data_IF_632020339181
#
_entry.id   IF_632020339181
#
_cell.length_a   1.000
_cell.length_b   1.000
_cell.length_c   1.000
_cell.angle_alpha   90.00
_cell.angle_beta   90.00
_cell.angle_gamma   90.00
#
_symmetry.space_group_name_H-M   'P 1'
#
loop_
_entity.id
_entity.type
_entity.pdbx_description
1 polymer ?
#
# COMPACT_ATOMS: atom_id res chain seq x y z
N UNK A 1 11.59 -36.74 52.19
CA UNK A 1 10.70 -36.41 51.36
C UNK A 1 11.69 -36.59 49.80
N UNK A 2 11.49 -37.30 48.95
CA UNK A 2 12.48 -37.47 47.97
C UNK A 2 11.79 -36.56 47.01
N UNK A 3 12.34 -35.29 46.38
CA UNK A 3 11.78 -34.42 45.54
C UNK A 3 11.76 -34.86 44.10
N UNK A 4 11.01 -35.43 43.34
CA UNK A 4 11.13 -36.48 41.88
C UNK A 4 11.51 -35.51 41.13
N UNK A 5 12.45 -35.66 40.34
CA UNK A 5 13.07 -34.85 39.42
C UNK A 5 12.09 -34.14 37.86
N UNK A 6 11.45 -35.25 38.11
CA UNK A 6 9.97 -34.52 37.13
C UNK A 6 9.40 -34.10 36.99
N UNK A 7 9.04 -33.32 37.74
CA UNK A 7 8.28 -32.17 38.11
C UNK A 7 9.07 -30.72 38.01
N UNK A 8 10.56 -30.83 38.18
CA UNK A 8 11.15 -29.67 37.95
C UNK A 8 11.07 -29.27 36.28
N UNK A 9 11.01 -30.38 35.28
CA UNK A 9 11.40 -30.49 33.69
C UNK A 9 9.84 -30.12 33.66
N UNK A 10 8.68 -30.56 34.15
CA UNK A 10 7.09 -30.15 33.79
C UNK A 10 7.13 -28.83 34.19
N UNK A 11 7.40 -27.93 35.00
CA UNK A 11 7.76 -26.74 35.71
C UNK A 11 8.41 -25.59 34.57
N UNK A 12 9.74 -26.23 34.33
CA UNK A 12 10.66 -25.48 32.94
C UNK A 12 9.95 -25.52 31.74
N UNK A 13 8.93 -26.45 31.34
CA UNK A 13 8.47 -26.47 30.02
C UNK A 13 7.42 -26.00 30.00
N UNK A 14 6.53 -25.48 31.31
CA UNK A 14 5.18 -24.65 31.28
C UNK A 14 5.86 -23.19 31.21
N UNK A 15 7.03 -22.79 31.98
CA UNK A 15 7.47 -21.40 31.79
C UNK A 15 8.10 -21.05 30.45
N UNK A 16 8.69 -22.05 29.37
CA UNK A 16 9.62 -21.87 28.75
C UNK A 16 7.78 -21.80 27.38
N UNK A 17 6.72 -22.25 27.19
CA UNK A 17 5.85 -21.89 26.67
C UNK A 17 4.88 -20.79 27.29
N UNK A 18 4.84 -20.22 28.70
CA UNK A 18 4.48 -18.72 28.82
C UNK A 18 5.45 -17.57 27.97
N UNK A 19 6.75 -17.56 28.11
CA UNK A 19 7.76 -16.96 27.98
C UNK A 19 7.61 -16.53 25.92
N UNK A 20 6.99 -17.70 25.43
CA UNK A 20 6.58 -17.45 24.00
C UNK A 20 5.84 -16.84 23.57
N UNK A 21 4.59 -17.11 24.05
CA UNK A 21 3.33 -16.16 24.37
C UNK A 21 3.32 -14.77 23.97
N UNK A 22 4.62 -14.70 25.34
CA UNK A 22 4.50 -12.96 25.61
C UNK A 22 5.12 -12.57 24.73
N UNK A 23 6.19 -12.54 23.93
CA UNK A 23 7.10 -12.48 22.60
C UNK A 23 6.65 -11.88 21.34
N UNK A 24 5.31 -12.61 21.16
CA UNK A 24 4.44 -12.80 20.08
C UNK A 24 3.42 -11.31 20.39
N UNK A 25 3.30 -10.52 21.45
CA UNK A 25 2.36 -9.74 21.53
C UNK A 25 3.12 -8.71 21.82
N UNK A 26 4.23 -7.90 21.35
CA UNK A 26 4.96 -6.88 21.91
C UNK A 26 5.91 -6.13 20.58
N UNK A 27 5.39 -7.16 19.29
CA UNK A 27 6.41 -6.71 18.22
C UNK A 27 5.31 -6.19 17.33
N UNK A 28 4.10 -5.61 17.61
CA UNK A 28 3.38 -4.31 16.23
C UNK A 28 3.35 -3.05 16.29
N UNK A 29 4.52 -2.75 16.75
CA UNK A 29 4.92 -1.13 16.40
C UNK A 29 4.60 -1.09 15.14
N UNK A 30 3.71 -0.10 14.79
CA UNK A 30 3.70 -0.03 12.90
C UNK A 30 4.95 0.50 12.91
N UNK A 31 5.68 0.22 12.05
CA UNK A 31 7.09 0.93 11.76
C UNK A 31 6.29 1.78 10.76
N UNK A 32 5.90 3.29 11.00
CA UNK A 32 5.77 4.36 9.81
C UNK A 32 6.59 4.37 9.03
N UNK A 33 6.04 4.37 7.65
CA UNK A 33 6.70 4.21 6.33
C UNK A 33 7.82 5.29 6.11
N UNK A 34 9.48 4.78 6.37
CA UNK A 34 9.93 5.99 6.02
C UNK A 34 9.80 6.91 5.65
N UNK A 35 10.07 8.74 5.81
CA UNK A 35 9.41 9.14 5.41
C UNK A 35 10.13 10.02 4.06
N UNK A 36 9.00 9.96 2.86
CA UNK A 36 9.65 10.62 1.52
C UNK A 36 9.74 11.92 2.31
N UNK A 37 11.39 12.28 1.87
CA UNK A 37 12.37 13.34 2.22
C UNK A 37 12.09 14.39 3.11
N UNK A 38 12.70 14.86 4.14
CA UNK A 38 12.86 15.71 4.61
C UNK A 38 13.03 17.18 4.04
N UNK A 39 12.41 18.43 3.80
CA UNK A 39 12.50 19.00 2.99
C UNK A 39 11.24 19.36 1.93
N UNK A 40 10.67 18.80 1.59
CA UNK A 40 9.45 19.14 0.68
C UNK A 40 8.50 19.13 1.30
N UNK A 41 7.69 20.83 1.26
CA UNK A 41 6.84 20.62 2.17
C UNK A 41 4.95 19.91 0.77
N UNK A 42 4.44 19.37 0.89
CA UNK A 42 3.47 18.79 -0.06
C UNK A 42 3.00 20.07 -0.88
N UNK A 43 2.70 19.86 -2.23
CA UNK A 43 1.86 20.87 -2.73
C UNK A 43 0.52 21.23 -1.90
N UNK A 44 0.56 22.43 -2.17
CA UNK A 44 -0.59 23.41 -0.90
C UNK A 44 -1.82 23.01 -1.72
N UNK A 45 -2.26 22.06 -1.90
CA UNK A 45 -3.45 21.16 -2.22
C UNK A 45 -4.81 21.51 -1.36
N UNK A 46 -5.70 22.09 -2.03
CA UNK A 46 -7.13 22.41 -1.16
C UNK A 46 -7.54 21.66 0.00
N UNK A 47 -7.18 20.55 -0.06
CA UNK A 47 -7.18 19.19 1.03
C UNK A 47 -6.73 19.54 2.19
N UNK A 48 -5.57 19.99 2.49
CA UNK A 48 -4.77 20.37 3.42
C UNK A 48 -4.37 21.92 3.47
N UNK A 49 -4.81 22.37 2.92
CA UNK A 49 -5.17 24.06 3.31
C UNK A 49 -5.55 24.04 4.64
N UNK A 50 -5.06 24.93 5.42
CA UNK A 50 -5.67 25.09 6.62
C UNK A 50 -5.41 24.40 7.63
N UNK A 51 -4.29 23.36 8.19
CA UNK A 51 -3.73 23.54 9.50
C UNK A 51 -2.91 24.57 9.91
N UNK A 52 -3.36 25.10 10.46
CA UNK A 52 -3.03 25.95 11.56
C UNK A 52 -2.06 25.58 12.93
N UNK A 53 -1.12 25.16 12.98
CA UNK A 53 -0.38 24.70 13.90
C UNK A 53 0.93 23.82 13.61
N UNK A 54 1.14 23.56 12.30
CA UNK A 54 2.68 22.19 11.93
C UNK A 54 2.09 21.47 11.81
N UNK A 55 0.82 20.51 12.14
CA UNK A 55 0.76 18.96 11.79
C UNK A 55 0.86 18.81 10.36
N UNK A 56 1.29 17.73 10.27
CA UNK A 56 1.40 17.11 8.83
C UNK A 56 0.23 16.08 9.13
N UNK A 57 -0.91 16.55 7.29
CA UNK A 57 -1.81 16.42 6.86
C UNK A 57 -2.15 14.54 6.78
N UNK A 58 -3.33 14.33 7.39
CA UNK A 58 -3.37 12.73 7.63
C UNK A 58 -4.76 12.29 7.84
N UNK A 59 -4.57 10.71 7.48
CA UNK A 59 -6.47 10.78 7.76
C UNK A 59 -7.03 10.86 8.93
N UNK A 60 -7.13 11.68 9.93
CA UNK A 60 -7.57 12.00 10.87
C UNK A 60 -7.59 13.63 11.27
N UNK A 61 -6.65 14.33 10.76
CA UNK A 61 -6.38 15.82 10.53
C UNK A 61 -6.91 16.43 9.12
N UNK A 62 -7.97 16.54 8.96
CA UNK A 62 -9.03 16.88 7.69
C UNK A 62 -9.80 17.63 7.92
N UNK A 63 -9.81 19.03 7.34
CA UNK A 63 -10.65 20.38 7.40
C UNK A 63 -12.55 19.59 7.71
N UNK A 64 -13.21 20.14 8.22
CA UNK A 64 -15.18 19.59 8.48
C UNK A 64 -15.83 19.43 7.04
N UNK A 65 -15.26 20.57 6.11
CA UNK A 65 -15.61 20.02 4.80
C UNK A 65 -15.29 19.27 3.78
N UNK A 66 -13.98 18.78 3.96
CA UNK A 66 -13.51 17.77 3.68
C UNK A 66 -13.88 16.25 4.50
N UNK A 67 -14.49 16.26 5.34
CA UNK A 67 -15.14 15.30 6.46
C UNK A 67 -16.27 14.90 5.81
N UNK A 68 -17.26 16.04 5.74
CA UNK A 68 -18.52 16.19 4.80
C UNK A 68 -18.06 15.35 3.62
N UNK A 69 -17.64 16.10 2.60
CA UNK A 69 -17.13 15.49 1.16
C UNK A 69 -17.31 14.13 1.51
N UNK A 70 -15.92 13.29 2.26
CA UNK A 70 -15.71 11.69 2.76
C UNK A 70 -17.19 11.23 2.84
N UNK A 71 -18.22 11.78 3.73
CA UNK A 71 -19.52 11.37 3.98
C UNK A 71 -20.46 11.13 2.84
N UNK A 72 -20.34 12.23 2.09
CA UNK A 72 -21.10 12.43 1.21
C UNK A 72 -20.81 11.29 -0.03
N UNK A 73 -19.85 11.20 0.06
CA UNK A 73 -18.99 10.20 -1.26
C UNK A 73 -19.46 8.91 -1.01
N UNK A 74 -19.12 8.50 0.50
CA UNK A 74 -18.90 7.10 0.52
C UNK A 74 -20.50 6.94 0.55
N UNK A 75 -21.62 7.46 0.76
CA UNK A 75 -22.83 7.30 1.21
C UNK A 75 -23.21 6.62 -0.24
N UNK A 76 -23.27 7.97 -1.15
CA UNK A 76 -23.50 7.97 -2.90
C UNK A 76 -23.04 6.59 -3.48
N UNK A 77 -21.31 5.88 -3.07
CA UNK A 77 -20.76 4.77 -3.61
C UNK A 77 -21.68 4.06 -2.84
N UNK A 78 -22.61 3.92 -1.78
CA UNK A 78 -23.17 2.84 -1.38
C UNK A 78 -24.54 2.47 -1.62
N UNK A 79 -25.06 3.71 -1.77
CA UNK A 79 -26.60 4.22 -2.70
C UNK A 79 -26.60 3.38 -3.90
N UNK A 80 -25.76 3.50 -4.76
CA UNK A 80 -25.86 2.81 -6.04
C UNK A 80 -24.13 1.99 -6.32
N UNK A 81 -24.29 0.75 -5.83
CA UNK A 81 -23.03 0.05 -5.74
C UNK A 81 -22.54 -0.13 -7.58
N UNK A 82 -23.52 -0.21 -8.66
CA UNK A 82 -23.03 -0.32 -9.51
C UNK A 82 -22.86 0.94 -10.74
N UNK A 83 -22.42 2.23 -9.82
CA UNK A 83 -22.33 3.15 -10.42
C UNK A 83 -20.62 3.49 -10.25
N UNK A 84 -20.14 3.04 -11.83
CA UNK A 84 -18.60 3.30 -11.55
C UNK A 84 -18.10 4.23 -11.28
N UNK A 85 -18.67 5.57 -12.20
CA UNK A 85 -18.15 6.88 -11.34
C UNK A 85 -18.15 7.12 -10.60
N UNK A 86 -19.01 7.04 -9.59
CA UNK A 86 -19.27 7.31 -7.72
C UNK A 86 -18.29 6.37 -7.15
N UNK A 87 -18.29 4.67 -7.66
CA UNK A 87 -17.05 4.39 -6.97
C UNK A 87 -15.89 5.17 -7.49
N UNK A 88 -15.14 5.48 -8.74
CA UNK A 88 -13.78 6.03 -8.85
C UNK A 88 -13.69 7.04 -8.19
N UNK A 89 -14.87 8.25 -8.40
CA UNK A 89 -14.75 9.65 -7.54
C UNK A 89 -14.36 9.46 -5.82
N UNK A 90 -15.17 8.51 -5.30
CA UNK A 90 -14.99 7.71 -3.68
C UNK A 90 -13.23 7.54 -3.76
N UNK A 91 -13.54 6.14 -4.35
CA UNK A 91 -12.16 5.40 -4.20
C UNK A 91 -11.04 6.66 -4.34
N UNK A 92 -10.70 7.36 -5.64
CA UNK A 92 -9.69 8.51 -5.48
C UNK A 92 -9.81 9.58 -4.59
N UNK A 93 -10.71 10.27 -4.09
CA UNK A 93 -10.90 11.26 -2.74
C UNK A 93 -10.40 10.49 -2.05
N UNK A 94 -10.28 9.18 -1.38
CA UNK A 94 -10.38 8.31 -0.28
C UNK A 94 -8.77 8.44 -0.40
N UNK A 95 -7.82 8.05 -1.41
CA UNK A 95 -6.75 7.80 -1.38
C UNK A 95 -6.07 9.28 -1.13
N UNK A 96 -6.67 10.57 -1.95
CA UNK A 96 -6.42 11.76 -1.64
C UNK A 96 -6.46 11.99 -0.68
N UNK A 97 -7.24 11.75 0.64
CA UNK A 97 -7.38 11.72 2.00
C UNK A 97 -7.02 10.98 3.02
N UNK A 98 -5.45 10.54 2.17
CA UNK A 98 -4.86 9.24 2.97
C UNK A 98 -5.72 8.16 3.95
N UNK A 99 -7.01 8.16 3.12
CA UNK A 99 -7.70 6.77 3.86
C UNK A 99 -7.55 5.52 2.96
N UNK A 100 -6.21 4.93 2.76
CA UNK A 100 -5.82 4.14 2.20
C UNK A 100 -6.40 2.54 1.73
N UNK A 101 -7.42 2.64 2.85
CA UNK A 101 -8.06 1.38 3.29
C UNK A 101 -9.60 1.79 2.23
N UNK A 102 -10.63 2.57 2.43
CA UNK A 102 -11.54 2.92 2.21
C UNK A 102 -11.04 3.57 0.67
N UNK A 103 -9.94 3.68 -0.07
CA UNK A 103 -9.60 3.84 -1.12
C UNK A 103 -9.41 2.48 -2.08
N UNK A 104 -9.07 1.57 -1.50
CA UNK A 104 -8.71 0.25 -1.78
C UNK A 104 -10.48 -0.52 -2.31
N UNK A 105 -11.12 -0.57 -0.89
CA UNK A 105 -12.15 -0.52 -0.89
C UNK A 105 -12.83 -0.47 -2.27
N UNK A 106 -13.13 1.16 -2.65
CA UNK A 106 -14.10 1.38 -3.71
C UNK A 106 -13.74 1.19 -4.81
N UNK A 107 -11.74 1.22 -5.44
CA UNK A 107 -11.27 0.26 -6.37
C UNK A 107 -11.46 -0.57 -6.44
N UNK A 108 -11.69 -1.67 -5.59
CA UNK A 108 -12.19 -3.37 -5.38
C UNK A 108 -13.40 -3.21 -5.98
N UNK A 109 -14.18 -2.49 -5.75
CA UNK A 109 -15.77 -2.56 -6.09
C UNK A 109 -15.90 -2.24 -7.55
N UNK A 110 -15.31 -0.90 -8.12
CA UNK A 110 -15.12 -0.84 -9.12
C UNK A 110 -14.66 -2.07 -9.82
N UNK A 111 -13.15 -3.17 -9.68
CA UNK A 111 -12.87 -3.82 -10.32
C UNK A 111 -14.03 -5.38 -10.23
N UNK A 112 -14.65 -5.06 -9.34
CA UNK A 112 -16.25 -6.32 -9.65
C UNK A 112 -16.54 -6.02 -10.97
N UNK A 113 -17.29 -4.85 -11.60
CA UNK A 113 -17.66 -4.15 -12.50
C UNK A 113 -16.75 -4.38 -13.90
N UNK A 114 -16.01 -4.21 -13.40
CA UNK A 114 -14.75 -3.92 -14.89
C UNK A 114 -13.43 -4.28 -14.32
N UNK A 115 -13.11 -5.62 -14.26
CA UNK A 115 -12.12 -6.38 -13.63
C UNK A 115 -10.98 -6.55 -14.83
N UNK A 116 -11.10 -5.86 -15.92
CA UNK A 116 -9.56 -5.59 -16.93
C UNK A 116 -9.61 -4.35 -16.92
N UNK A 117 -9.99 -3.51 -16.12
CA UNK A 117 -8.85 -1.72 -16.12
C UNK A 117 -7.23 -1.94 -15.60
N UNK A 118 -6.37 -1.90 -16.41
CA UNK A 118 -4.86 -2.62 -16.12
C UNK A 118 -4.69 -0.73 -15.10
N UNK A 119 -5.52 0.40 -15.06
CA UNK A 119 -5.26 1.59 -14.51
C UNK A 119 -5.57 1.23 -13.28
N UNK A 120 -6.72 1.00 -12.52
CA UNK A 120 -7.63 1.02 -11.55
C UNK A 120 -6.62 -0.42 -11.14
N UNK A 121 -5.98 -1.07 -11.81
CA UNK A 121 -5.14 -2.45 -10.64
C UNK A 121 -4.04 -1.83 -10.37
N UNK A 122 -3.00 -0.80 -11.33
CA UNK A 122 -2.07 -0.45 -10.96
C UNK A 122 -2.43 0.79 -9.82
N UNK A 123 -3.24 1.19 -9.71
CA UNK A 123 -3.85 2.25 -8.26
C UNK A 123 -3.90 0.86 -7.16
N UNK A 124 -4.34 0.32 -7.45
CA UNK A 124 -4.56 -0.87 -6.63
C UNK A 124 -3.44 -1.19 -5.72
N UNK A 125 -2.71 -1.70 -6.88
CA UNK A 125 -1.53 -2.61 -6.49
C UNK A 125 -0.58 -1.28 -5.82
N UNK A 126 -0.52 -0.62 -5.74
CA UNK A 126 0.33 0.89 -5.49
C UNK A 126 -0.30 1.13 -4.03
N UNK A 127 -1.23 0.96 -3.60
CA UNK A 127 -1.95 1.20 -2.50
C UNK A 127 -1.44 0.31 -1.16
N UNK A 128 -1.25 -1.02 -1.87
CA UNK A 128 -0.98 -2.28 -0.94
C UNK A 128 0.72 -2.05 -1.14
N UNK A 129 0.90 -1.52 -1.77
CA UNK A 129 2.41 -0.83 -1.95
C UNK A 129 2.78 -0.36 -0.58
N UNK A 130 2.22 0.80 -0.52
CA UNK A 130 2.23 1.76 0.80
C UNK A 130 1.93 0.93 1.95
N UNK A 131 0.99 0.07 2.15
CA UNK A 131 0.18 -0.29 3.35
C UNK A 131 1.79 -1.11 3.42
N UNK A 132 2.89 -1.76 2.71
CA UNK A 132 3.98 -3.06 2.48
C UNK A 132 2.97 -4.39 2.88
N UNK A 133 1.86 -4.34 2.19
CA UNK A 133 1.27 -5.75 1.69
C UNK A 133 1.95 -5.94 0.25
N UNK A 134 2.85 -6.42 0.11
CA UNK A 134 3.50 -6.92 -1.20
C UNK A 134 2.64 -7.99 -1.90
N UNK A 135 1.87 -9.17 -0.76
CA UNK A 135 1.54 -10.36 -1.67
C UNK A 135 0.31 -9.73 -2.26
N UNK A 136 -0.65 -8.80 -2.20
CA UNK A 136 -1.62 -8.43 -2.35
C UNK A 136 -1.36 -7.37 -3.41
N UNK A 137 -0.23 -6.34 -3.63
CA UNK A 137 0.46 -5.38 -4.48
C UNK A 137 0.84 -6.47 -5.35
N UNK A 138 1.93 -7.06 -5.52
CA UNK A 138 1.74 -8.24 -6.64
C UNK A 138 0.67 -9.42 -7.30
N UNK A 139 0.06 -9.27 -6.20
CA UNK A 139 -1.37 -9.61 -6.71
C UNK A 139 -2.13 -9.11 -7.94
N UNK A 140 -2.50 -7.48 -8.02
CA UNK A 140 -2.95 -6.27 -8.84
C UNK A 140 -1.75 -6.48 -9.98
N UNK A 141 -0.58 -6.11 -9.66
CA UNK A 141 0.18 -5.62 -10.55
C UNK A 141 1.01 -6.77 -11.52
N UNK A 142 0.12 -8.34 -11.24
CA UNK A 142 0.81 -9.01 -12.07
C UNK A 142 -0.83 -9.45 -12.98
N UNK A 143 -2.02 -8.82 -12.34
CA UNK A 143 -2.94 -8.72 -13.45
C UNK A 143 -2.96 -7.20 -14.04
N UNK A 144 -2.41 -6.35 -13.70
CA UNK A 144 -2.16 -5.12 -14.92
C UNK A 144 -1.50 -5.83 -16.07
N UNK A 145 -0.42 -6.29 -15.81
CA UNK A 145 0.44 -7.03 -16.59
C UNK A 145 -0.16 -7.69 -17.42
N UNK A 146 -1.15 -8.71 -16.87
CA UNK A 146 -1.85 -10.00 -17.56
C UNK A 146 -2.17 -8.97 -19.13
N UNK A 147 -3.21 -8.05 -18.43
CA UNK A 147 -4.17 -6.93 -19.30
C UNK A 147 -3.00 -6.25 -20.86
N UNK A 148 -1.95 -5.62 -20.02
CA UNK A 148 -0.83 -4.80 -20.74
C UNK A 148 0.22 -5.75 -20.46
N UNK A 149 0.88 -6.69 -21.00
CA UNK A 149 1.99 -6.60 -20.58
C UNK A 149 3.50 -5.57 -21.00
N UNK A 150 3.11 -4.75 -22.07
CA UNK A 150 3.83 -3.65 -22.47
C UNK A 150 3.92 -2.68 -21.45
N UNK A 151 2.88 -2.46 -20.72
CA UNK A 151 3.16 -1.52 -19.55
C UNK A 151 3.73 -0.99 -18.95
N UNK A 152 5.14 -0.06 -19.30
CA UNK A 152 5.99 0.10 -18.33
C UNK A 152 5.90 1.09 -17.31
N UNK A 153 5.03 1.29 -16.84
CA UNK A 153 4.36 1.86 -15.59
C UNK A 153 4.27 0.63 -14.67
N UNK A 154 3.73 -0.48 -15.00
CA UNK A 154 3.32 -2.16 -14.61
C UNK A 154 4.67 -2.68 -14.58
N UNK A 155 5.28 -2.39 -14.91
CA UNK A 155 7.04 -3.65 -14.88
C UNK A 155 7.55 -2.39 -14.17
N UNK A 156 7.66 -1.35 -13.71
CA UNK A 156 8.68 -0.39 -13.11
C UNK A 156 7.87 -0.63 -11.38
N UNK A 157 7.00 -0.44 -11.42
CA UNK A 157 5.86 -1.07 -9.84
C UNK A 157 6.10 -2.10 -9.76
N UNK A 158 6.79 -3.31 -10.77
CA UNK A 158 6.89 -4.76 -10.20
C UNK A 158 8.24 -4.80 -9.64
N UNK A 159 9.01 -4.16 -10.29
CA UNK A 159 10.15 -3.78 -9.83
C UNK A 159 10.54 -3.36 -8.33
N UNK A 160 9.74 -2.03 -8.59
CA UNK A 160 9.56 -1.86 -7.05
C UNK A 160 8.79 -2.87 -5.79
N UNK A 161 7.69 -3.53 -6.14
CA UNK A 161 7.26 -4.31 -5.13
C UNK A 161 8.68 -4.81 -4.44
N UNK A 162 8.95 -6.02 -6.16
CA UNK A 162 9.72 -6.73 -5.84
C UNK A 162 11.13 -6.21 -4.99
N UNK A 163 11.66 -4.97 -5.02
CA UNK A 163 12.73 -4.85 -4.34
C UNK A 163 12.49 -4.89 -2.84
N UNK A 164 11.41 -3.87 -2.68
CA UNK A 164 10.53 -3.52 -1.02
C UNK A 164 9.94 -5.26 -0.64
N UNK A 165 9.82 -6.04 -1.28
CA UNK A 165 9.83 -7.83 -0.50
C UNK A 165 11.17 -8.34 -0.38
N UNK A 166 12.24 -7.74 -0.31
CA UNK A 166 13.29 -8.26 0.20
C UNK A 166 13.99 -9.29 -1.55
N UNK A 167 13.49 -9.03 -2.79
CA UNK A 167 13.90 -9.43 -3.63
C UNK A 167 14.51 -8.66 -4.74
N UNK A 168 15.66 -8.06 -4.29
CA UNK A 168 16.28 -6.60 -5.21
C UNK A 168 17.28 -7.16 -6.30
N UNK A 169 17.76 -8.78 -6.24
CA UNK A 169 18.19 -9.46 -7.55
C UNK A 169 17.32 -9.27 -8.81
N UNK A 170 16.02 -9.73 -8.37
CA UNK A 170 14.43 -10.01 -9.35
C UNK A 170 14.00 -8.55 -9.71
N UNK A 171 14.21 -7.61 -8.60
CA UNK A 171 13.60 -5.89 -9.16
C UNK A 171 14.68 -5.27 -10.16
N UNK A 172 16.07 -5.72 -10.24
CA UNK A 172 17.26 -5.54 -10.90
C UNK A 172 17.00 -5.76 -12.59
N UNK A 173 17.08 -7.04 -11.76
CA UNK A 173 16.10 -7.77 -13.75
C UNK A 173 15.36 -7.60 -14.54
N UNK A 174 14.24 -7.49 -13.21
CA UNK A 174 13.25 -6.59 -14.07
C UNK A 174 13.44 -5.32 -14.40
N UNK A 175 13.98 -4.32 -14.19
CA UNK A 175 14.24 -3.31 -14.19
C UNK A 175 15.60 -2.99 -15.74
N UNK A 176 16.36 -4.21 -16.01
CA UNK A 176 17.52 -3.86 -16.76
C UNK A 176 16.84 -4.25 -18.25
N UNK A 177 15.83 -5.38 -17.90
CA UNK A 177 14.95 -5.92 -19.11
C UNK A 177 14.18 -4.52 -19.61
N UNK A 178 13.75 -3.92 -18.59
CA UNK A 178 12.70 -2.86 -18.97
C UNK A 178 13.13 -1.65 -19.77
N UNK A 179 14.16 -1.22 -19.29
CA UNK A 179 14.83 -0.31 -20.25
C UNK A 179 15.62 -1.04 -21.18
N UNK A 180 15.85 -1.84 -21.63
CA UNK A 180 16.72 -2.58 -22.85
C UNK A 180 15.83 -2.58 -23.82
N UNK A 181 14.28 -2.80 -23.69
CA UNK A 181 13.05 -3.40 -24.37
C UNK A 181 12.44 -1.89 -24.36
N UNK A 182 12.34 -1.22 -23.49
CA UNK A 182 11.41 0.06 -23.67
C UNK A 182 12.38 1.46 -23.82
N UNK A 183 13.33 1.52 -24.28
CA UNK A 183 14.09 2.44 -23.59
C UNK A 183 13.55 3.91 -23.97
N UNK A 184 13.88 5.29 -22.66
CA UNK A 184 13.43 6.13 -23.08
C UNK A 184 11.83 6.29 -22.93
N UNK A 185 11.06 5.13 -22.42
CA UNK A 185 10.08 5.31 -21.89
C UNK A 185 9.72 5.49 -20.28
N UNK A 186 8.76 6.63 -19.60
CA UNK A 186 8.87 6.91 -18.80
C UNK A 186 9.10 5.97 -17.58
N UNK A 187 8.69 4.50 -17.38
CA UNK A 187 8.95 3.71 -16.50
C UNK A 187 10.94 3.23 -16.63
N UNK A 188 11.04 3.15 -17.65
CA UNK A 188 12.25 3.01 -17.70
C UNK A 188 13.55 3.77 -17.12
N UNK A 189 12.96 5.36 -17.64
CA UNK A 189 13.86 6.23 -16.61
C UNK A 189 13.95 6.13 -15.41
N UNK A 190 12.34 5.80 -14.89
CA UNK A 190 12.02 5.92 -13.32
C UNK A 190 13.32 4.47 -12.88
N UNK A 191 12.96 3.40 -13.60
CA UNK A 191 13.87 2.46 -13.13
C UNK A 191 15.76 2.59 -13.62
N UNK A 192 16.10 3.43 -14.31
CA UNK A 192 17.15 4.01 -14.43
C UNK A 192 17.92 4.94 -13.14
N UNK A 193 17.06 5.52 -12.89
CA UNK A 193 17.48 6.48 -11.64
C UNK A 193 17.30 5.87 -10.11
N UNK A 194 16.30 4.64 -10.02
CA UNK A 194 16.39 3.40 -9.08
C UNK A 194 17.26 2.66 -8.96
N UNK A 195 17.77 2.10 -10.20
CA UNK A 195 19.03 1.50 -9.59
C UNK A 195 20.15 2.16 -9.69
N UNK A 196 20.56 3.86 -9.41
CA UNK A 196 21.75 4.67 -9.05
C UNK A 196 21.61 4.64 -7.60
N UNK A 197 20.62 4.30 -6.83
CA UNK A 197 20.64 4.74 -5.44
C UNK A 197 20.78 3.16 -4.89
#
# INVERSE_FOLDING_TARGET
>A
MKFNKMYVYILILVFAVAGVVIVATMSGGKKEAPALTEGAQPPSDDMHSGLGDGTQPGAGNVKEDIKQKMADLEKAANENPNDTVKLLEYAEFMGMAHQTDKSIDGFLKYLKINPKNADVLIKVSSLYYQKQDFNNALTYINRALQIDPKNTESIYYLGMIEKSSGNAAKAKSTWEKLIKEYPGSQGAKLAEEEMKK
#
